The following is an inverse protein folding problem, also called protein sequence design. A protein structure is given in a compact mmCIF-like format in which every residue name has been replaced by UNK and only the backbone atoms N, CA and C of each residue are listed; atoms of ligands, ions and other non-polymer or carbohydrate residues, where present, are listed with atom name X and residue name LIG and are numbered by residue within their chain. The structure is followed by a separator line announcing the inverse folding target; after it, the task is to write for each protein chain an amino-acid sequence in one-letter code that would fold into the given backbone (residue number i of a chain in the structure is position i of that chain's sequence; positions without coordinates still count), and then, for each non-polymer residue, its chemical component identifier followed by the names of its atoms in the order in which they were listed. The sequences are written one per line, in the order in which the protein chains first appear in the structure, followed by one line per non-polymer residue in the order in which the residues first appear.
data_IF_453713662416
#
_entry.id   IF_453713662416
#
_cell.length_a   1.000
_cell.length_b   1.000
_cell.length_c   1.000
_cell.angle_alpha   90.00
_cell.angle_beta   90.00
_cell.angle_gamma   90.00
#
_symmetry.space_group_name_H-M   'P 1'
#
loop_
_entity.id
_entity.type
_entity.pdbx_description
1 polymer ?
#
# COMPACT_ATOMS: atom_id res chain seq x y z
N UNK A 1 19.64 -20.17 38.80
CA UNK A 1 18.32 -20.34 38.55
C UNK A 1 18.35 -18.58 38.25
N UNK A 2 17.10 -18.32 37.53
CA UNK A 2 16.59 -16.69 37.19
C UNK A 2 17.03 -15.90 35.78
N UNK A 3 17.56 -16.77 34.76
CA UNK A 3 18.33 -15.99 33.66
C UNK A 3 17.13 -16.42 32.93
N UNK A 4 16.40 -17.24 32.53
CA UNK A 4 15.39 -17.64 31.49
C UNK A 4 14.04 -16.68 31.55
N UNK A 5 13.90 -15.86 32.69
CA UNK A 5 12.84 -14.46 32.05
C UNK A 5 12.87 -13.40 31.65
N UNK A 6 14.61 -13.31 31.82
CA UNK A 6 15.08 -12.19 30.71
C UNK A 6 15.27 -12.82 29.23
N UNK A 7 16.12 -13.77 29.20
CA UNK A 7 16.22 -14.44 27.70
C UNK A 7 15.06 -14.51 27.19
N UNK A 8 13.82 -14.95 27.77
CA UNK A 8 12.59 -14.56 27.18
C UNK A 8 11.63 -13.24 26.51
N UNK A 9 12.01 -12.71 27.48
CA UNK A 9 11.71 -11.35 27.15
C UNK A 9 12.91 -10.44 26.06
N UNK A 10 14.07 -10.49 26.35
CA UNK A 10 14.73 -10.09 25.13
C UNK A 10 14.78 -11.02 23.97
N UNK A 11 14.15 -12.05 23.68
CA UNK A 11 13.84 -12.63 22.43
C UNK A 11 12.24 -12.41 21.80
N UNK A 12 11.60 -11.95 22.87
CA UNK A 12 10.04 -11.38 22.19
C UNK A 12 10.44 -9.97 21.70
N UNK A 13 11.32 -9.17 22.72
CA UNK A 13 11.97 -7.89 21.89
C UNK A 13 12.27 -7.61 20.84
N UNK A 14 13.12 -8.33 20.34
CA UNK A 14 13.65 -8.90 19.16
C UNK A 14 12.85 -9.30 18.19
N UNK A 15 12.13 -9.96 18.18
CA UNK A 15 11.28 -10.81 17.10
C UNK A 15 10.45 -9.42 16.66
N UNK A 16 10.13 -8.93 17.40
CA UNK A 16 9.19 -7.55 17.15
C UNK A 16 10.23 -6.48 16.15
N UNK A 17 11.08 -6.64 16.37
CA UNK A 17 11.85 -5.32 15.54
C UNK A 17 12.42 -5.72 14.02
N UNK A 18 12.19 -7.35 13.85
CA UNK A 18 12.13 -7.66 12.12
C UNK A 18 10.85 -7.97 11.47
N UNK A 19 9.41 -7.15 11.85
CA UNK A 19 8.51 -6.91 11.09
C UNK A 19 9.16 -5.67 9.66
N UNK A 20 9.42 -6.23 9.05
CA UNK A 20 9.25 -4.86 7.82
C UNK A 20 8.11 -5.61 6.94
N UNK A 21 7.15 -4.10 7.26
CA UNK A 21 5.75 -4.29 6.99
C UNK A 21 5.63 -3.69 5.33
N UNK A 22 6.29 -3.36 4.85
CA UNK A 22 6.36 -2.73 3.18
C UNK A 22 7.75 -3.47 2.66
N UNK A 23 7.00 -3.97 1.43
CA UNK A 23 7.70 -4.51 0.23
C UNK A 23 8.40 -3.43 -0.71
N UNK A 24 10.01 -3.25 -0.34
CA UNK A 24 10.59 -1.96 -0.98
C UNK A 24 10.18 -2.17 -1.91
N UNK A 25 10.19 -3.29 -2.95
CA UNK A 25 9.75 -3.32 -4.22
C UNK A 25 9.10 -2.42 -5.05
N UNK A 26 7.85 -2.16 -4.44
CA UNK A 26 6.86 -1.90 -4.87
C UNK A 26 6.04 0.03 -4.92
N UNK A 27 7.33 0.69 -4.66
CA UNK A 27 7.77 2.05 -4.59
C UNK A 27 7.52 2.41 -5.86
N UNK A 28 6.94 3.38 -6.36
CA UNK A 28 6.83 3.82 -7.48
C UNK A 28 7.93 5.04 -7.37
N UNK A 29 9.11 5.02 -8.02
CA UNK A 29 9.72 6.42 -7.81
C UNK A 29 9.79 7.33 -8.93
N UNK A 30 9.39 6.78 -10.33
CA UNK A 30 9.38 7.79 -11.43
C UNK A 30 7.69 7.15 -12.48
N UNK A 31 7.18 7.80 -12.98
CA UNK A 31 6.19 7.56 -14.30
C UNK A 31 6.42 7.67 -15.28
N UNK A 32 6.75 7.03 -16.63
CA UNK A 32 7.24 7.58 -18.12
C UNK A 32 5.71 8.75 -18.23
N UNK A 33 6.70 10.11 -18.83
CA UNK A 33 5.88 11.03 -18.92
C UNK A 33 5.77 11.88 -18.08
N UNK A 34 5.97 11.75 -16.53
CA UNK A 34 5.95 12.39 -15.90
C UNK A 34 6.88 12.96 -15.23
N UNK A 35 7.44 14.57 -15.34
CA UNK A 35 8.60 14.87 -14.72
C UNK A 35 8.63 15.52 -13.77
N UNK A 36 7.26 15.78 -12.85
CA UNK A 36 7.25 16.34 -11.75
C UNK A 36 7.81 15.58 -10.20
N UNK A 37 7.37 16.13 -9.21
CA UNK A 37 7.97 15.67 -8.39
C UNK A 37 6.24 14.83 -7.73
N UNK A 38 6.36 13.39 -7.08
CA UNK A 38 4.86 13.26 -6.39
C UNK A 38 4.82 13.75 -5.12
N UNK A 39 3.53 14.14 -4.85
CA UNK A 39 3.08 14.88 -3.71
C UNK A 39 3.40 13.99 -2.79
N UNK A 40 2.86 12.88 -2.75
CA UNK A 40 3.10 11.48 -1.88
C UNK A 40 3.63 10.57 -2.35
N UNK A 41 4.00 9.26 -1.38
CA UNK A 41 4.50 7.91 -1.94
C UNK A 41 3.52 7.71 -2.56
N UNK A 42 3.61 6.38 -3.50
CA UNK A 42 2.67 5.90 -4.38
C UNK A 42 3.51 4.32 -4.51
N UNK A 43 2.55 3.48 -4.32
CA UNK A 43 3.09 2.01 -4.54
C UNK A 43 2.07 1.45 -5.50
N UNK A 44 2.99 0.60 -6.43
CA UNK A 44 1.89 -0.44 -7.32
C UNK A 44 2.73 -1.93 -6.99
N UNK A 45 1.71 -3.30 -7.15
CA UNK A 45 2.17 -4.36 -7.54
C UNK A 45 1.03 -5.36 -7.50
N UNK A 46 1.01 -6.17 -6.90
CA UNK A 46 0.07 -7.28 -7.08
C UNK A 46 0.16 -7.93 -5.70
N UNK A 47 -1.86 -8.01 -5.53
CA UNK A 47 -1.77 -8.69 -3.83
C UNK A 47 -2.56 -10.20 -4.70
N UNK A 48 -2.28 -11.39 -4.12
CA UNK A 48 -2.83 -12.84 -4.21
C UNK A 48 -3.84 -13.09 -3.45
N UNK A 49 -5.08 -13.53 -4.19
CA UNK A 49 -6.19 -13.96 -3.46
C UNK A 49 -6.21 -15.16 -4.17
N UNK A 50 -6.60 -16.05 -3.78
CA UNK A 50 -6.39 -17.60 -3.99
C UNK A 50 -5.06 -17.87 -4.87
N UNK A 51 -5.80 -18.65 -6.03
CA UNK A 51 -5.07 -18.42 -7.54
C UNK A 51 -4.81 -17.58 -8.33
N UNK A 52 -5.42 -16.18 -7.68
CA UNK A 52 -5.33 -15.00 -8.54
C UNK A 52 -4.52 -13.98 -8.23
N UNK A 53 -4.04 -13.19 -9.33
CA UNK A 53 -2.92 -11.92 -8.63
C UNK A 53 -3.91 -10.65 -9.36
N UNK A 54 -4.12 -10.21 -8.15
CA UNK A 54 -4.69 -8.41 -8.40
C UNK A 54 -3.48 -7.65 -8.53
N UNK A 55 -3.60 -7.20 -9.57
CA UNK A 55 -3.07 -5.54 -9.69
C UNK A 55 -3.23 -4.40 -8.86
N UNK A 56 -2.44 -3.78 -8.21
CA UNK A 56 -3.04 -2.70 -7.58
C UNK A 56 -2.06 -1.16 -7.93
N UNK A 57 -2.79 -0.02 -7.61
CA UNK A 57 -1.83 0.85 -7.65
C UNK A 57 -2.46 1.79 -6.15
N UNK A 58 -1.43 2.38 -5.10
CA UNK A 58 -2.22 2.60 -3.96
C UNK A 58 -1.23 4.19 -4.00
N UNK A 59 -2.04 5.41 -3.91
CA UNK A 59 -1.45 6.49 -3.21
C UNK A 59 -1.88 7.19 -1.79
N UNK A 60 -0.44 7.33 -1.25
CA UNK A 60 -0.87 7.12 0.18
C UNK A 60 -1.45 8.91 -0.14
N UNK A 61 -1.67 9.17 1.41
CA UNK A 61 -2.38 10.47 1.92
C UNK A 61 -1.34 11.43 2.04
N UNK A 62 -2.13 12.71 1.39
CA UNK A 62 -1.06 13.70 1.34
C UNK A 62 -1.30 14.43 2.92
N UNK A 63 -2.19 14.11 3.50
CA UNK A 63 -2.89 15.00 5.12
C UNK A 63 -1.87 14.44 6.42
N UNK A 64 -2.41 13.35 6.94
CA UNK A 64 -2.03 12.47 8.20
C UNK A 64 -2.33 11.04 8.31
N UNK A 65 -0.87 10.28 7.58
CA UNK A 65 -0.74 8.95 7.31
C UNK A 65 -1.10 8.13 8.73
N UNK A 66 -0.90 8.66 9.97
CA UNK A 66 -1.45 8.04 11.10
C UNK A 66 -2.63 7.89 11.47
N UNK A 67 -3.59 8.77 10.44
CA UNK A 67 -4.88 8.79 11.02
C UNK A 67 -5.59 8.46 9.78
N UNK A 68 -5.40 8.82 8.72
CA UNK A 68 -6.24 8.82 7.53
C UNK A 68 -6.70 7.40 7.49
N UNK A 69 -7.75 6.97 6.84
CA UNK A 69 -8.08 5.59 6.33
C UNK A 69 -7.88 5.31 4.98
N UNK A 70 -8.12 4.06 5.14
CA UNK A 70 -7.30 3.20 3.88
C UNK A 70 -9.00 2.97 3.54
N UNK A 71 -8.86 3.11 1.95
CA UNK A 71 -9.89 3.36 0.91
C UNK A 71 -9.60 2.41 -0.34
N UNK A 72 -10.78 1.23 -0.42
CA UNK A 72 -10.59 0.65 -1.36
C UNK A 72 -11.59 0.66 -2.67
N UNK A 73 -10.87 1.33 -3.78
CA UNK A 73 -11.61 1.41 -4.75
C UNK A 73 -11.65 0.67 -5.95
N UNK A 74 -12.89 0.14 -6.17
CA UNK A 74 -13.67 -1.05 -7.22
C UNK A 74 -14.20 -0.46 -8.33
N UNK A 75 -13.75 -0.50 -9.37
CA UNK A 75 -14.73 -0.17 -10.34
C UNK A 75 -16.20 -0.91 -10.73
N UNK A 76 -16.73 -1.05 -11.15
CA UNK A 76 -17.57 -1.76 -11.86
C UNK A 76 -17.70 -2.87 -13.09
N UNK A 77 -18.54 -3.70 -13.65
CA UNK A 77 -19.12 -4.05 -14.72
C UNK A 77 -18.12 -5.36 -14.89
N UNK A 78 -18.18 -6.30 -15.39
CA UNK A 78 -17.24 -7.55 -16.05
C UNK A 78 -15.82 -7.27 -16.33
N UNK A 79 -15.08 -7.04 -15.48
CA UNK A 79 -13.44 -6.97 -16.40
C UNK A 79 -12.92 -6.00 -16.37
N UNK A 80 -13.66 -4.60 -15.75
CA UNK A 80 -13.22 -3.21 -16.01
C UNK A 80 -11.99 -3.10 -15.25
N UNK A 81 -11.26 -2.20 -15.34
CA UNK A 81 -9.92 -1.81 -14.97
C UNK A 81 -10.46 -0.74 -13.58
N UNK A 82 -10.20 -0.95 -12.20
CA UNK A 82 -10.59 -0.03 -11.25
C UNK A 82 -9.58 1.47 -11.61
N UNK A 83 -8.34 1.26 -12.33
CA UNK A 83 -7.66 2.66 -12.94
C UNK A 83 -8.11 3.26 -14.02
N UNK A 84 -9.28 3.09 -13.92
CA UNK A 84 -10.58 3.73 -15.02
C UNK A 84 -10.85 5.11 -13.90
N UNK A 85 -11.52 4.93 -12.76
CA UNK A 85 -11.50 5.53 -11.52
C UNK A 85 -10.40 6.80 -11.32
N UNK A 86 -9.42 6.07 -11.12
CA UNK A 86 -8.04 7.25 -10.78
C UNK A 86 -7.80 7.59 -11.78
N UNK A 87 -8.26 7.74 -13.23
CA UNK A 87 -7.52 8.46 -14.32
C UNK A 87 -8.69 9.66 -14.69
N UNK A 88 -10.32 8.77 -14.71
CA UNK A 88 -11.33 9.59 -14.88
C UNK A 88 -12.41 9.84 -13.94
N UNK A 89 -12.57 9.67 -12.80
CA UNK A 89 -13.23 9.74 -12.15
C UNK A 89 -13.23 10.90 -11.07
N UNK A 90 -12.31 10.75 -10.26
CA UNK A 90 -11.89 11.64 -9.40
C UNK A 90 -10.58 11.68 -9.32
N UNK A 91 -10.20 13.28 -9.22
CA UNK A 91 -9.06 14.04 -8.92
C UNK A 91 -8.44 13.39 -8.00
N UNK A 92 -6.91 13.02 -8.03
CA UNK A 92 -5.98 12.71 -6.45
C UNK A 92 -6.73 13.11 -5.10
N UNK A 93 -7.14 12.05 -4.70
CA UNK A 93 -7.78 11.72 -3.08
C UNK A 93 -6.64 12.07 -2.04
N UNK A 94 -7.09 13.41 -1.97
CA UNK A 94 -6.00 13.99 -0.97
C UNK A 94 -5.89 13.51 0.21
N UNK A 95 -7.11 13.09 0.70
CA UNK A 95 -7.65 12.72 1.97
C UNK A 95 -7.19 11.43 2.88
N UNK A 96 -6.91 10.15 1.63
CA UNK A 96 -7.46 8.53 2.30
C UNK A 96 -6.35 7.70 1.56
N UNK A 97 -5.97 6.75 1.54
CA UNK A 97 -5.32 5.93 0.79
C UNK A 97 -6.09 4.93 0.07
N UNK A 98 -5.93 5.17 -1.50
CA UNK A 98 -6.20 4.30 -2.38
C UNK A 98 -5.79 3.17 -2.76
N UNK A 99 -6.60 2.23 -2.76
CA UNK A 99 -5.90 0.51 -3.26
C UNK A 99 -7.06 0.38 -4.43
N UNK A 100 -6.34 0.13 -5.61
CA UNK A 100 -7.20 -0.21 -6.72
C UNK A 100 -6.91 -1.58 -7.61
N UNK A 101 -7.93 -2.20 -7.95
CA UNK A 101 -6.95 -3.37 -8.58
C UNK A 101 -7.46 -3.56 -9.76
N UNK A 102 -6.82 -4.36 -10.51
CA UNK A 102 -7.52 -4.98 -11.96
C UNK A 102 -7.91 -6.47 -11.43
N UNK A 103 -8.84 -6.60 -12.11
CA UNK A 103 -9.68 -7.88 -12.32
C UNK A 103 -8.76 -8.55 -13.08
#
# INVERSE_FOLDING_TARGET
MDKVPFVVSCCMLLGFALIEAAQNGSLVTHLPGFNGVFPSNNYSGYVSVGQKNLFYYLFVSERNTGKDPIVLWLNGGPGCSSFDGFVYEHDRIKDEYLIETRQ
#
